data_IF_154441632075
#
_entry.id   IF_154441632075
#
_cell.length_a   1.000
_cell.length_b   1.000
_cell.length_c   1.000
_cell.angle_alpha   90.00
_cell.angle_beta   90.00
_cell.angle_gamma   90.00
#
_symmetry.space_group_name_H-M   'P 1'
#
loop_
_entity.id
_entity.type
_entity.pdbx_description
1 polymer ?
#
# COMPACT_ATOMS: atom_id res chain seq x y z
N UNK A 1 15.35 -29.17 -42.00
CA UNK A 1 14.84 -29.03 -40.31
C UNK A 1 14.92 -27.98 -39.57
N UNK A 2 13.97 -26.64 -39.32
CA UNK A 2 14.57 -25.11 -38.99
C UNK A 2 14.44 -25.61 -37.58
N UNK A 3 15.68 -25.76 -36.75
CA UNK A 3 15.69 -25.65 -35.57
C UNK A 3 14.64 -23.73 -35.24
N UNK A 4 13.27 -24.32 -34.43
CA UNK A 4 12.65 -23.19 -34.00
C UNK A 4 13.39 -22.32 -32.84
N UNK A 5 13.76 -21.49 -32.52
CA UNK A 5 14.83 -20.82 -31.87
C UNK A 5 12.91 -20.84 -30.62
N UNK A 6 13.10 -20.96 -29.46
CA UNK A 6 11.94 -20.93 -28.51
C UNK A 6 12.50 -18.87 -28.54
N UNK A 7 10.99 -18.07 -28.52
CA UNK A 7 11.28 -17.03 -28.27
C UNK A 7 11.36 -17.03 -26.78
N UNK A 8 13.02 -16.15 -26.72
CA UNK A 8 13.51 -16.07 -25.14
C UNK A 8 12.75 -15.13 -24.16
N UNK A 9 12.55 -15.33 -23.38
CA UNK A 9 12.22 -14.65 -22.23
C UNK A 9 12.30 -13.57 -22.00
N UNK A 10 11.49 -12.18 -22.22
CA UNK A 10 11.48 -10.90 -22.58
C UNK A 10 11.77 -10.12 -21.05
N UNK A 11 12.40 -9.15 -21.31
CA UNK A 11 12.94 -8.11 -19.86
C UNK A 11 11.42 -8.32 -19.30
N UNK A 12 10.38 -7.91 -19.40
CA UNK A 12 9.20 -7.39 -18.91
C UNK A 12 8.40 -8.54 -18.71
N UNK A 13 8.78 -9.61 -18.80
CA UNK A 13 8.58 -11.31 -18.38
C UNK A 13 9.31 -11.35 -17.09
N UNK A 14 10.26 -11.46 -17.29
CA UNK A 14 11.16 -11.54 -15.64
C UNK A 14 11.17 -10.40 -14.77
N UNK A 15 11.21 -9.48 -15.63
CA UNK A 15 10.83 -8.43 -14.36
C UNK A 15 9.47 -8.45 -13.60
N UNK A 16 8.62 -9.03 -14.37
CA UNK A 16 6.90 -9.32 -13.75
C UNK A 16 7.23 -10.44 -13.30
N UNK A 17 7.86 -11.42 -13.20
CA UNK A 17 8.07 -12.93 -12.82
C UNK A 17 8.86 -12.63 -11.15
N UNK A 18 9.60 -11.70 -11.20
CA UNK A 18 10.86 -11.28 -10.22
C UNK A 18 10.04 -10.44 -9.05
N UNK A 19 9.20 -9.58 -9.90
CA UNK A 19 8.57 -8.45 -8.91
C UNK A 19 7.59 -9.23 -8.34
N UNK A 20 6.82 -10.36 -9.00
CA UNK A 20 5.77 -10.92 -8.16
C UNK A 20 6.36 -11.82 -7.06
N UNK A 21 7.51 -12.43 -7.54
CA UNK A 21 8.20 -13.46 -6.29
C UNK A 21 8.38 -12.43 -4.98
N UNK A 22 8.69 -11.30 -5.41
CA UNK A 22 9.34 -10.50 -4.34
C UNK A 22 8.28 -9.76 -3.53
N UNK A 23 7.29 -9.79 -4.14
CA UNK A 23 5.95 -9.06 -3.49
C UNK A 23 5.79 -10.17 -2.50
N UNK A 24 5.25 -11.48 -3.33
CA UNK A 24 4.36 -12.50 -2.42
C UNK A 24 5.52 -13.18 -1.76
N UNK A 25 6.46 -12.53 -1.41
CA UNK A 25 7.23 -13.35 -0.43
C UNK A 25 8.37 -14.20 -0.41
N UNK A 26 8.29 -14.72 -1.68
CA UNK A 26 9.18 -15.88 -2.26
C UNK A 26 10.83 -15.75 -2.16
N UNK A 27 10.94 -14.15 -1.85
CA UNK A 27 12.26 -13.82 -2.24
C UNK A 27 12.11 -12.97 -1.10
N UNK A 28 12.51 -13.50 0.10
CA UNK A 28 12.39 -12.63 1.28
C UNK A 28 13.45 -11.84 1.41
N UNK A 29 13.26 -10.18 2.12
CA UNK A 29 14.22 -9.47 2.77
C UNK A 29 15.52 -9.94 2.88
N UNK A 30 16.91 -9.02 2.12
CA UNK A 30 17.64 -9.66 1.69
C UNK A 30 18.40 -10.88 1.27
N UNK A 31 17.30 -11.87 0.44
CA UNK A 31 17.72 -12.21 -0.50
C UNK A 31 18.57 -12.25 -1.42
N UNK A 32 19.69 -12.75 -1.53
CA UNK A 32 20.52 -12.42 -3.09
C UNK A 32 20.24 -12.91 -4.20
N UNK A 33 20.13 -12.08 -5.14
CA UNK A 33 19.73 -12.29 -6.74
C UNK A 33 20.66 -12.56 -7.40
N UNK A 34 21.30 -13.42 -7.18
CA UNK A 34 22.28 -14.40 -8.03
C UNK A 34 21.76 -14.74 -9.65
N UNK A 35 22.33 -13.72 -9.88
CA UNK A 35 22.31 -14.17 -11.65
C UNK A 35 22.71 -15.24 -12.59
N UNK A 36 23.58 -15.34 -11.72
CA UNK A 36 23.64 -17.14 -12.24
C UNK A 36 22.60 -18.09 -12.16
N UNK A 37 22.12 -17.94 -11.00
CA UNK A 37 21.27 -19.01 -10.00
C UNK A 37 19.87 -18.43 -10.72
N UNK A 38 19.53 -17.18 -10.77
CA UNK A 38 18.28 -17.13 -11.05
C UNK A 38 18.20 -16.85 -13.00
N UNK A 39 19.18 -17.17 -13.75
CA UNK A 39 18.82 -17.27 -14.91
C UNK A 39 18.89 -18.80 -15.52
N UNK A 40 19.54 -19.52 -14.72
CA UNK A 40 19.02 -21.15 -14.74
C UNK A 40 17.80 -21.38 -14.62
N UNK A 41 17.02 -20.86 -13.05
CA UNK A 41 15.66 -20.99 -12.73
C UNK A 41 14.37 -20.42 -13.75
N UNK A 42 14.93 -19.03 -14.15
CA UNK A 42 14.34 -18.51 -15.89
C UNK A 42 14.52 -18.92 -16.91
N UNK A 43 15.08 -19.86 -17.21
CA UNK A 43 15.79 -20.35 -18.35
C UNK A 43 16.19 -18.93 -19.45
N UNK A 44 16.51 -18.10 -18.94
CA UNK A 44 16.81 -16.94 -19.75
C UNK A 44 18.28 -16.48 -19.89
N UNK A 45 19.09 -16.00 -20.35
CA UNK A 45 20.40 -15.71 -20.30
C UNK A 45 20.74 -13.91 -19.25
N UNK A 46 21.78 -13.94 -19.42
CA UNK A 46 22.12 -13.19 -18.47
C UNK A 46 21.75 -11.36 -18.66
N UNK A 47 22.05 -11.16 -19.62
CA UNK A 47 21.99 -9.46 -20.42
C UNK A 47 20.67 -9.19 -20.38
N UNK A 48 19.20 -9.82 -20.31
CA UNK A 48 17.88 -9.41 -20.07
C UNK A 48 17.18 -9.59 -18.44
N UNK A 49 18.18 -10.16 -18.20
CA UNK A 49 18.22 -11.06 -16.58
C UNK A 49 18.60 -9.27 -15.43
N UNK A 50 19.73 -8.73 -15.98
CA UNK A 50 20.51 -8.11 -15.38
C UNK A 50 19.99 -6.55 -15.79
N UNK A 51 18.90 -6.43 -17.09
CA UNK A 51 18.12 -5.22 -17.62
C UNK A 51 16.96 -5.33 -16.62
N UNK A 52 16.30 -6.52 -15.80
CA UNK A 52 14.88 -6.74 -15.48
C UNK A 52 15.52 -6.43 -13.30
N UNK A 53 16.67 -7.03 -13.37
CA UNK A 53 17.11 -6.03 -12.15
C UNK A 53 17.48 -4.80 -11.70
N UNK A 54 17.87 -4.47 -12.81
CA UNK A 54 18.19 -2.97 -12.60
C UNK A 54 16.56 -1.93 -12.57
N UNK A 55 15.82 -2.70 -13.38
CA UNK A 55 14.40 -2.12 -13.11
C UNK A 55 14.06 -2.33 -11.76
N UNK A 56 14.19 -3.43 -11.39
CA UNK A 56 13.64 -3.37 -9.73
C UNK A 56 14.24 -2.65 -8.58
N UNK A 57 15.75 -2.66 -9.11
CA UNK A 57 16.55 -1.44 -8.25
C UNK A 57 16.26 0.18 -8.34
N UNK A 58 15.08 0.03 -9.50
CA UNK A 58 15.17 1.58 -9.67
C UNK A 58 13.53 1.91 -8.81
N UNK A 59 12.80 0.25 -8.90
CA UNK A 59 11.47 1.07 -8.26
C UNK A 59 11.70 0.39 -6.83
N UNK A 60 13.43 0.43 -6.61
CA UNK A 60 13.22 -0.25 -4.50
C UNK A 60 12.86 -1.85 -4.13
N UNK A 61 12.52 -2.36 -5.13
CA UNK A 61 12.40 -3.69 -4.80
C UNK A 61 13.41 -4.28 -4.29
N UNK A 62 14.88 -4.24 -5.46
CA UNK A 62 16.11 -4.86 -5.24
C UNK A 62 17.07 -3.24 -4.57
N UNK A 63 18.20 -3.86 -3.64
CA UNK A 63 19.15 -3.26 -3.57
C UNK A 63 20.36 -3.27 -4.27
N UNK A 64 21.75 -2.83 -4.83
CA UNK A 64 22.95 -3.20 -4.70
C UNK A 64 24.07 -3.31 -3.77
N UNK A 65 24.40 -4.62 -3.45
CA UNK A 65 25.28 -4.60 -2.22
C UNK A 65 26.57 -4.23 -2.78
N UNK A 66 27.85 -3.75 -2.05
CA UNK A 66 28.78 -3.17 -2.56
C UNK A 66 29.85 -4.88 -2.28
N UNK A 67 30.52 -4.79 -3.46
CA UNK A 67 31.10 -6.32 -3.81
C UNK A 67 30.01 -7.71 -3.28
N UNK A 68 28.76 -7.62 -3.40
CA UNK A 68 28.18 -8.86 -2.95
C UNK A 68 27.34 -8.70 -4.03
N UNK A 69 26.84 -8.10 -5.23
CA UNK A 69 25.78 -8.26 -6.23
C UNK A 69 24.43 -7.58 -5.68
N UNK A 70 23.07 -7.89 -5.97
CA UNK A 70 21.99 -7.33 -5.93
C UNK A 70 21.19 -8.67 -4.53
N UNK A 71 20.67 -7.94 -3.58
CA UNK A 71 19.43 -8.23 -2.91
C UNK A 71 18.46 -8.02 -2.72
N UNK A 72 17.25 -8.73 -2.68
CA UNK A 72 16.07 -7.97 -1.80
C UNK A 72 15.77 -6.83 -1.23
N UNK A 73 15.37 -5.81 -1.31
CA UNK A 73 15.39 -4.84 -0.17
C UNK A 73 14.57 -4.82 0.89
N UNK A 74 15.38 -4.25 2.17
CA UNK A 74 14.42 -4.73 3.62
C UNK A 74 13.34 -3.92 3.41
N UNK A 75 12.58 -4.10 4.41
CA UNK A 75 11.21 -3.44 4.70
C UNK A 75 11.06 -3.08 6.50
N UNK A 76 10.77 -2.31 6.90
CA UNK A 76 10.73 -1.83 7.93
C UNK A 76 9.56 -1.05 8.84
N UNK A 77 8.87 -0.93 9.64
CA UNK A 77 7.42 -0.25 9.95
C UNK A 77 8.03 0.92 9.67
N UNK A 78 9.03 1.85 9.63
CA UNK A 78 9.48 3.07 9.89
C UNK A 78 9.51 3.62 8.31
N UNK A 79 9.71 2.62 7.18
CA UNK A 79 9.97 2.68 5.88
C UNK A 79 8.24 2.94 5.63
N UNK A 80 7.37 2.08 6.21
CA UNK A 80 6.00 1.53 5.84
C UNK A 80 4.73 3.35 6.31
N UNK A 81 5.35 3.70 7.34
CA UNK A 81 4.96 5.00 8.15
C UNK A 81 5.35 6.01 6.96
N UNK A 82 6.71 5.99 6.05
CA UNK A 82 6.89 7.09 5.77
C UNK A 82 6.28 6.92 3.84
N UNK A 83 6.51 5.81 3.76
CA UNK A 83 5.60 5.75 2.52
C UNK A 83 3.98 6.07 2.34
N UNK A 84 3.19 5.48 3.52
CA UNK A 84 2.12 5.99 4.09
C UNK A 84 1.36 7.63 4.03
N UNK A 85 2.76 8.48 4.67
CA UNK A 85 3.02 9.99 5.03
C UNK A 85 2.86 10.69 3.47
N UNK A 86 3.84 10.22 2.51
CA UNK A 86 4.24 10.38 1.08
C UNK A 86 2.59 10.34 0.46
N UNK A 87 2.01 9.29 0.68
CA UNK A 87 0.41 9.35 0.20
C UNK A 87 -0.67 9.64 0.46
N UNK A 88 -0.57 10.41 2.07
CA UNK A 88 -1.38 11.37 2.78
C UNK A 88 -1.22 12.64 2.20
N UNK A 89 -0.09 12.85 1.74
CA UNK A 89 0.49 14.37 1.17
C UNK A 89 0.37 14.43 -0.26
N UNK A 90 -0.08 13.13 -0.74
CA UNK A 90 -0.23 13.71 -2.53
C UNK A 90 -1.87 12.98 -2.73
N UNK A 91 -2.42 12.01 -2.23
CA UNK A 91 -3.34 11.52 -2.68
C UNK A 91 -4.68 12.15 -2.31
N UNK A 92 -4.86 12.98 -1.00
CA UNK A 92 -6.19 13.26 -0.97
C UNK A 92 -6.48 14.74 -1.64
N UNK A 93 -5.36 15.65 -1.55
CA UNK A 93 -5.17 17.23 -2.45
C UNK A 93 -5.83 16.27 -3.81
N UNK A 94 -4.96 15.40 -4.73
CA UNK A 94 -5.14 14.71 -5.73
C UNK A 94 -6.34 14.47 -6.00
N UNK A 95 -7.71 13.32 -5.57
CA UNK A 95 -8.55 13.02 -5.43
C UNK A 95 -9.53 14.44 -5.56
N UNK A 96 -9.33 14.96 -5.11
CA UNK A 96 -10.00 16.68 -4.60
C UNK A 96 -9.67 17.48 -5.95
N UNK A 97 -9.14 17.56 -6.89
CA UNK A 97 -9.01 17.85 -8.42
C UNK A 97 -8.95 17.26 -9.07
N UNK A 98 -9.43 16.01 -8.80
CA UNK A 98 -9.53 14.94 -10.11
C UNK A 98 -11.27 14.54 -10.16
N UNK A 99 -11.65 14.78 -9.18
CA UNK A 99 -13.28 14.10 -8.62
C UNK A 99 -14.44 13.76 -10.03
N UNK A 100 -14.22 15.30 -10.19
CA UNK A 100 -15.16 15.47 -11.55
C UNK A 100 -15.00 14.49 -12.63
N UNK A 101 -14.06 14.55 -12.74
CA UNK A 101 -12.89 13.53 -13.85
C UNK A 101 -13.88 12.11 -14.12
N UNK A 102 -14.06 11.77 -12.60
CA UNK A 102 -14.07 10.28 -12.57
C UNK A 102 -15.95 9.98 -13.49
N UNK A 103 -15.28 8.66 -14.32
CA UNK A 103 -16.86 8.76 -15.34
C UNK A 103 -17.52 7.50 -14.60
N UNK A 104 -19.07 7.50 -15.10
CA UNK A 104 -19.78 6.67 -14.24
C UNK A 104 -18.93 4.97 -14.55
N UNK A 105 -18.35 4.80 -15.45
CA UNK A 105 -17.17 3.60 -15.60
C UNK A 105 -16.30 3.46 -14.59
N UNK A 106 -15.76 4.62 -13.97
CA UNK A 106 -14.39 4.31 -12.92
C UNK A 106 -15.71 3.77 -12.19
N UNK A 107 -16.76 4.43 -11.58
CA UNK A 107 -17.45 4.32 -10.47
C UNK A 107 -18.06 2.80 -10.21
N UNK A 108 -18.41 2.22 -12.08
CA UNK A 108 -18.86 1.33 -11.79
C UNK A 108 -17.42 -0.19 -11.30
N UNK A 109 -16.16 0.46 -11.99
CA UNK A 109 -15.24 -0.30 -11.37
C UNK A 109 -14.79 -0.80 -9.81
N UNK A 110 -14.62 0.69 -9.63
CA UNK A 110 -14.87 0.85 -7.79
C UNK A 110 -16.41 0.04 -7.42
N UNK A 111 -17.29 0.34 -7.65
CA UNK A 111 -17.95 -0.51 -6.97
C UNK A 111 -18.15 -2.27 -7.02
N UNK A 112 -17.81 -2.90 -8.29
CA UNK A 112 -17.16 -4.17 -8.54
C UNK A 112 -16.02 -4.52 -7.78
N UNK A 113 -14.70 -3.68 -7.03
CA UNK A 113 -14.13 -4.27 -6.73
C UNK A 113 -14.46 -4.07 -5.31
N UNK A 114 -15.04 -2.88 -4.61
CA UNK A 114 -15.82 -3.00 -3.48
C UNK A 114 -16.10 -4.14 -3.08
N UNK A 115 -17.22 -4.77 -3.96
CA UNK A 115 -17.87 -5.71 -3.91
C UNK A 115 -17.09 -7.08 -3.66
N UNK A 116 -16.15 -7.18 -4.46
CA UNK A 116 -15.35 -8.42 -4.46
C UNK A 116 -14.65 -8.48 -3.48
N UNK A 117 -13.83 -7.25 -2.64
CA UNK A 117 -13.91 -7.19 -1.31
C UNK A 117 -14.63 -7.26 -0.24
N UNK A 118 -15.54 -7.31 -0.13
CA UNK A 118 -16.82 -8.06 0.65
C UNK A 118 -17.31 -9.55 0.85
N UNK A 119 -16.91 -10.15 -0.23
CA UNK A 119 -16.88 -11.30 -0.82
C UNK A 119 -15.72 -11.89 -0.20
N UNK A 120 -14.79 -11.52 -0.58
CA UNK A 120 -13.48 -11.73 -0.01
C UNK A 120 -12.81 -12.25 1.63
N UNK A 121 -13.83 -11.02 2.38
CA UNK A 121 -13.21 -10.62 3.75
C UNK A 121 -12.77 -11.88 4.56
N UNK A 122 -12.79 -13.23 4.43
CA UNK A 122 -12.66 -14.57 4.90
C UNK A 122 -11.10 -15.04 4.06
N UNK A 123 -10.86 -14.43 3.14
CA UNK A 123 -10.12 -15.04 2.18
C UNK A 123 -8.47 -13.74 1.62
N UNK A 124 -7.90 -13.29 3.23
CA UNK A 124 -7.16 -11.85 3.15
C UNK A 124 -6.26 -11.88 1.73
N UNK A 125 -5.92 -12.58 1.04
CA UNK A 125 -5.12 -12.52 -0.15
C UNK A 125 -5.77 -11.98 -0.95
N UNK A 126 -7.12 -12.47 -1.53
CA UNK A 126 -8.48 -12.06 -2.65
C UNK A 126 -8.51 -10.58 -1.87
N UNK A 127 -8.94 -10.52 -0.76
CA UNK A 127 -9.36 -8.80 -0.30
C UNK A 127 -8.24 -8.00 -0.38
N UNK A 128 -7.04 -8.06 -0.51
CA UNK A 128 -6.13 -7.11 -0.59
C UNK A 128 -5.55 -6.97 -1.96
N UNK A 129 -5.85 -8.10 -2.54
CA UNK A 129 -6.14 -7.91 -4.50
C UNK A 129 -7.23 -6.95 -4.90
N UNK A 130 -8.14 -7.11 -4.45
CA UNK A 130 -9.15 -6.20 -4.38
C UNK A 130 -9.41 -4.78 -4.35
N UNK A 131 -8.74 -4.57 -2.97
CA UNK A 131 -9.04 -3.33 -2.26
C UNK A 131 -7.62 -2.77 -3.19
N UNK A 132 -6.36 -3.09 -3.20
CA UNK A 132 -5.29 -2.56 -4.36
C UNK A 132 -6.27 -2.13 -6.23
N UNK A 133 -6.82 -3.20 -6.66
CA UNK A 133 -7.62 -2.93 -7.43
C UNK A 133 -8.54 -1.52 -7.20
N UNK A 134 -9.78 -1.46 -6.57
CA UNK A 134 -10.26 -0.42 -5.89
C UNK A 134 -10.02 0.93 -5.89
N UNK A 135 -8.30 1.27 -4.86
CA UNK A 135 -7.74 2.29 -4.98
C UNK A 135 -7.44 2.70 -6.71
N UNK A 136 -6.33 1.95 -7.17
CA UNK A 136 -5.73 2.36 -8.76
C UNK A 136 -6.94 2.18 -9.71
N UNK A 137 -8.29 2.67 -9.27
CA UNK A 137 -9.29 2.46 -10.43
C UNK A 137 -9.45 4.17 -10.20
N UNK A 138 -8.84 4.71 -9.46
CA UNK A 138 -8.81 6.01 -8.52
C UNK A 138 -8.21 6.87 -9.30
N UNK A 139 -6.30 6.06 -9.24
CA UNK A 139 -5.42 6.29 -9.92
C UNK A 139 -5.36 6.56 -11.21
N UNK A 140 -6.06 6.17 -12.05
CA UNK A 140 -5.97 6.52 -13.70
C UNK A 140 -6.44 7.48 -14.16
N UNK A 141 -7.24 8.31 -12.93
CA UNK A 141 -7.29 9.73 -13.37
C UNK A 141 -5.94 10.83 -13.11
N UNK A 142 -5.40 10.18 -12.14
CA UNK A 142 -4.39 11.03 -12.03
C UNK A 142 -3.15 11.56 -12.72
N UNK A 143 -2.67 12.83 -12.63
CA UNK A 143 -1.61 13.15 -13.22
C UNK A 143 0.06 11.89 -13.35
N UNK A 144 0.16 11.49 -14.51
CA UNK A 144 1.18 10.38 -14.57
C UNK A 144 2.03 10.41 -13.75
N UNK A 145 2.88 11.40 -13.43
CA UNK A 145 4.49 11.29 -12.46
C UNK A 145 3.05 10.87 -10.92
N UNK A 146 2.35 11.29 -10.85
CA UNK A 146 1.38 11.39 -9.34
C UNK A 146 1.11 9.91 -9.11
N UNK A 147 0.27 9.71 -10.45
CA UNK A 147 0.05 7.83 -10.39
C UNK A 147 0.97 6.75 -10.41
N UNK A 148 2.07 7.21 -11.41
CA UNK A 148 3.61 6.30 -10.92
C UNK A 148 4.22 6.13 -9.69
N UNK A 149 4.31 7.19 -8.63
CA UNK A 149 5.29 7.34 -7.86
C UNK A 149 3.45 6.76 -6.20
N UNK A 150 2.47 7.13 -6.71
CA UNK A 150 1.18 6.46 -5.65
C UNK A 150 1.56 4.79 -5.83
N UNK A 151 1.85 4.66 -7.33
CA UNK A 151 1.68 2.93 -7.49
C UNK A 151 2.69 2.62 -6.80
N UNK A 152 4.11 3.02 -7.16
CA UNK A 152 5.22 2.53 -6.73
C UNK A 152 5.32 2.55 -4.82
N UNK A 153 4.67 3.72 -4.33
CA UNK A 153 4.35 3.41 -2.55
C UNK A 153 3.70 2.51 -2.00
N UNK A 154 2.26 2.56 -2.87
CA UNK A 154 1.27 1.45 -2.94
C UNK A 154 2.33 -0.04 -3.05
N UNK A 155 2.90 -0.29 -3.82
CA UNK A 155 3.47 -1.70 -3.89
C UNK A 155 4.69 -1.84 -3.00
N UNK A 156 5.09 -0.70 -2.12
CA UNK A 156 6.35 -1.33 -0.98
C UNK A 156 5.62 -1.82 -0.06
N UNK A 157 4.46 -1.12 0.19
CA UNK A 157 3.25 -1.06 1.88
C UNK A 157 2.41 -2.51 1.38
N UNK A 158 2.06 -2.86 0.29
CA UNK A 158 1.82 -4.21 -0.25
C UNK A 158 2.45 -5.52 0.33
N UNK A 159 3.93 -4.96 -0.02
CA UNK A 159 5.06 -6.29 0.52
C UNK A 159 5.11 -6.05 1.67
N UNK A 160 4.70 -5.02 2.36
CA UNK A 160 5.42 -5.56 3.51
C UNK A 160 3.94 -5.90 4.82
N UNK A 161 2.93 -5.82 3.87
CA UNK A 161 1.41 -6.75 4.28
C UNK A 161 1.60 -7.65 3.80
N UNK A 162 2.02 -8.22 3.08
CA UNK A 162 2.50 -9.44 2.66
C UNK A 162 3.34 -10.38 3.40
N UNK A 163 4.18 -9.93 3.83
CA UNK A 163 5.60 -10.26 4.64
C UNK A 163 5.37 -10.51 5.91
N UNK A 164 4.58 -9.61 6.73
CA UNK A 164 4.35 -9.28 8.17
C UNK A 164 2.47 -9.12 8.81
N UNK A 165 1.61 -9.27 7.65
CA UNK A 165 0.38 -9.01 8.19
C UNK A 165 -0.06 -10.88 8.16
N UNK A 166 -0.19 -11.16 9.70
CA UNK A 166 -0.38 -12.53 10.23
C UNK A 166 -1.71 -13.19 10.25
N UNK A 167 -2.54 -11.82 10.01
CA UNK A 167 -4.05 -12.11 10.22
C UNK A 167 -4.97 -13.02 8.51
N UNK A 168 -5.58 -13.73 9.25
CA UNK A 168 -6.60 -14.53 8.25
C UNK A 168 -7.47 -13.52 6.93
N UNK A 169 -8.02 -12.70 7.90
CA UNK A 169 -9.14 -12.16 7.66
C UNK A 169 -8.92 -10.68 7.90
N UNK A 170 -9.92 -10.27 6.93
CA UNK A 170 -10.06 -8.68 6.91
C UNK A 170 -10.76 -8.22 7.75
N UNK A 171 -10.47 -7.08 8.48
CA UNK A 171 -10.79 -5.85 9.89
C UNK A 171 -12.14 -6.30 9.30
N UNK A 172 -13.21 -6.48 10.44
CA UNK A 172 -15.34 -6.31 9.81
C UNK A 172 -15.56 -4.65 9.54
N UNK A 173 -15.01 -3.53 9.99
CA UNK A 173 -15.20 -2.82 9.44
C UNK A 173 -14.41 -1.97 8.36
N UNK A 174 -13.54 -2.52 7.80
CA UNK A 174 -12.31 -1.80 6.67
C UNK A 174 -13.01 -1.64 5.88
N UNK A 175 -13.81 -2.23 5.09
CA UNK A 175 -15.02 -1.53 3.62
C UNK A 175 -16.02 -0.44 4.22
N UNK A 176 -16.20 -0.68 4.85
CA UNK A 176 -17.70 0.39 5.48
C UNK A 176 -16.73 2.05 5.06
N UNK A 177 -15.49 2.35 5.42
CA UNK A 177 -14.49 3.11 4.91
C UNK A 177 -14.49 3.60 3.63
N UNK A 178 -14.10 2.36 2.52
CA UNK A 178 -13.93 2.13 1.28
C UNK A 178 -15.52 2.60 0.82
N UNK A 179 -16.30 2.33 1.50
CA UNK A 179 -17.91 2.77 1.12
C UNK A 179 -18.32 3.87 1.18
N UNK A 180 -18.00 4.52 2.04
CA UNK A 180 -18.10 5.70 2.55
C UNK A 180 -17.36 6.68 1.33
N UNK A 181 -16.29 6.70 1.42
CA UNK A 181 -15.34 6.91 0.35
C UNK A 181 -15.34 6.67 -0.98
N UNK A 182 -16.27 5.58 -1.61
CA UNK A 182 -17.18 5.69 -3.08
C UNK A 182 -18.35 6.58 -3.18
N UNK A 183 -19.16 6.31 -2.05
CA UNK A 183 -20.41 7.38 -1.74
C UNK A 183 -20.10 8.95 -2.04
N UNK A 184 -18.94 9.24 -1.11
CA UNK A 184 -18.35 10.65 -0.99
C UNK A 184 -18.08 11.11 -2.59
N UNK A 185 -17.31 10.06 -3.53
CA UNK A 185 -16.84 10.34 -4.76
C UNK A 185 -17.99 9.94 -5.55
N UNK A 186 -19.12 9.83 -5.69
CA UNK A 186 -20.11 9.19 -6.66
C UNK A 186 -21.28 10.71 -6.49
N UNK A 187 -21.19 10.98 -4.96
CA UNK A 187 -21.72 12.42 -5.18
C UNK A 187 -21.28 13.82 -5.05
N UNK A 188 -19.51 13.33 -5.51
CA UNK A 188 -18.80 14.82 -5.99
C UNK A 188 -18.60 15.42 -4.78
N UNK A 189 -18.97 15.02 -3.64
CA UNK A 189 -18.10 15.19 -2.39
C UNK A 189 -16.63 15.92 -1.80
N UNK A 190 -16.42 16.85 -2.34
CA UNK A 190 -14.77 17.10 -2.89
C UNK A 190 -14.33 16.51 -1.28
N UNK A 191 -14.72 17.70 -0.48
CA UNK A 191 -14.44 17.47 0.97
C UNK A 191 -14.25 16.00 1.64
N UNK A 192 -15.57 16.00 1.63
CA UNK A 192 -15.80 14.51 2.09
C UNK A 192 -15.40 13.67 1.86
N UNK A 193 -14.81 13.09 0.37
CA UNK A 193 -13.67 12.52 -0.24
C UNK A 193 -12.68 12.51 0.64
N UNK A 194 -11.99 13.63 0.14
CA UNK A 194 -10.59 14.04 1.06
C UNK A 194 -10.59 13.62 2.72
N UNK A 195 -11.53 14.14 3.36
CA UNK A 195 -10.96 14.07 4.57
C UNK A 195 -11.29 12.06 4.84
N UNK A 196 -11.93 11.55 4.02
CA UNK A 196 -12.61 10.04 4.24
C UNK A 196 -10.84 9.26 3.68
N UNK A 197 -10.36 9.78 2.86
CA UNK A 197 -9.08 9.34 2.11
C UNK A 197 -7.81 9.51 2.97
N UNK A 198 -8.33 10.61 3.55
CA UNK A 198 -6.87 11.08 4.80
C UNK A 198 -7.30 9.91 5.72
N UNK A 199 -8.63 9.95 6.29
CA UNK A 199 -8.45 8.86 7.57
C UNK A 199 -7.87 7.70 7.29
N UNK A 200 -8.71 6.93 6.39
CA UNK A 200 -8.27 6.10 5.85
C UNK A 200 -6.84 5.74 5.33
N UNK A 201 -5.79 6.52 4.87
CA UNK A 201 -4.21 6.11 4.80
C UNK A 201 -3.80 6.60 6.03
N UNK A 202 -4.20 7.21 7.53
CA UNK A 202 -3.39 7.54 8.77
C UNK A 202 -4.28 6.35 9.53
N UNK A 203 -5.49 5.54 9.45
CA UNK A 203 -5.54 4.12 10.24
C UNK A 203 -4.93 3.18 9.46
N UNK A 204 -5.00 2.90 8.19
CA UNK A 204 -4.19 2.02 7.66
C UNK A 204 -3.01 1.73 7.97
N UNK A 205 -1.69 3.68 7.95
CA UNK A 205 -0.58 2.91 8.43
C UNK A 205 -0.44 2.63 10.03
N UNK A 206 -1.63 3.20 10.56
CA UNK A 206 -1.34 2.93 12.20
C UNK A 206 -1.67 1.44 11.93
N UNK A 207 -2.80 0.74 11.78
CA UNK A 207 -2.97 -0.58 11.93
C UNK A 207 -1.73 -1.46 11.52
N UNK A 208 -1.03 -1.08 10.70
CA UNK A 208 0.15 -2.01 9.59
C UNK A 208 1.07 -1.78 10.51
N UNK A 209 1.68 -0.75 10.80
CA UNK A 209 2.89 -0.74 11.21
C UNK A 209 3.34 -1.27 12.80
N UNK A 210 1.72 -1.11 13.79
CA UNK A 210 1.65 -1.46 15.17
C UNK A 210 1.44 -3.00 15.19
N UNK A 211 1.12 -3.51 14.14
CA UNK A 211 1.11 -5.05 14.07
C UNK A 211 2.69 -5.67 14.09
N UNK A 212 3.14 -4.47 13.13
CA UNK A 212 4.75 -5.39 13.08
C UNK A 212 5.60 -4.42 14.54
N UNK A 213 5.71 -3.28 14.60
CA UNK A 213 6.03 -2.68 15.66
C UNK A 213 5.13 -1.88 16.63
N UNK A 214 4.16 -2.76 18.06
CA UNK A 214 3.30 -2.24 18.56
C UNK A 214 3.94 -1.05 19.57
N UNK A 215 5.73 -0.82 19.78
CA UNK A 215 6.35 0.80 20.13
C UNK A 215 6.24 1.55 19.27
N UNK A 216 6.26 1.38 17.98
CA UNK A 216 6.84 2.29 17.01
C UNK A 216 6.18 3.96 17.34
N UNK A 217 6.81 4.72 17.19
CA UNK A 217 6.46 6.09 17.29
C UNK A 217 6.22 6.38 15.68
N UNK A 218 5.11 7.28 15.92
CA UNK A 218 4.97 7.68 14.05
C UNK A 218 4.83 9.75 14.41
N UNK A 219 6.35 9.97 14.39
CA UNK A 219 7.27 10.85 14.19
C UNK A 219 7.00 11.82 13.08
N UNK A 220 7.10 11.30 11.49
CA UNK A 220 6.99 11.78 10.48
C UNK A 220 5.30 11.87 10.26
N UNK A 221 4.38 10.89 10.90
CA UNK A 221 2.81 10.79 10.40
C UNK A 221 2.34 12.26 11.13
N UNK A 222 2.69 12.19 12.54
CA UNK A 222 2.56 13.50 13.42
C UNK A 222 3.09 14.74 12.97
N UNK A 223 3.96 15.01 12.09
CA UNK A 223 4.55 15.77 11.38
C UNK A 223 3.71 16.31 10.47
N UNK A 224 3.34 14.91 9.74
CA UNK A 224 2.37 15.02 8.12
C UNK A 224 0.97 15.65 8.50
N UNK A 225 0.70 15.15 9.83
CA UNK A 225 -0.85 15.68 10.31
C UNK A 225 -1.20 16.63 10.67
N UNK A 226 -0.16 17.15 11.39
CA UNK A 226 -0.36 18.84 12.04
C UNK A 226 0.24 19.95 10.77
N UNK A 227 0.84 19.25 9.75
CA UNK A 227 0.98 20.29 8.62
C UNK A 227 -0.41 20.14 7.74
N UNK A 228 -0.86 19.18 7.47
CA UNK A 228 -2.52 19.12 7.01
C UNK A 228 -3.72 19.56 7.62
N UNK A 229 -3.20 20.39 8.78
CA UNK A 229 -4.10 20.64 9.78
C UNK A 229 -5.27 19.57 9.89
N UNK A 230 -4.42 18.52 10.20
CA UNK A 230 -5.35 17.05 11.15
C UNK A 230 -5.08 17.38 12.32
N UNK A 231 -5.72 17.33 13.29
CA UNK A 231 -5.57 16.76 14.93
C UNK A 231 -5.34 15.05 14.88
N UNK A 232 -4.47 14.73 15.16
CA UNK A 232 -4.76 13.42 15.56
C UNK A 232 -4.16 12.94 16.91
N UNK A 233 -5.21 12.51 17.87
CA UNK A 233 -5.07 12.21 19.41
C UNK A 233 -3.46 11.43 19.66
N UNK A 234 -3.28 12.48 20.55
CA UNK A 234 -1.98 11.33 21.26
C UNK A 234 -1.91 11.52 22.80
N UNK A 235 -0.84 10.43 23.50
CA UNK A 235 -0.70 10.94 24.76
C UNK A 235 0.11 11.77 25.33
N UNK A 236 0.55 11.83 26.55
CA UNK A 236 1.60 13.03 27.45
C UNK A 236 2.38 12.82 27.10
N UNK A 237 3.07 11.20 26.65
CA UNK A 237 4.17 11.33 25.82
C UNK A 237 4.40 11.25 24.50
N UNK A 238 3.42 11.73 23.83
CA UNK A 238 3.37 12.09 22.88
C UNK A 238 3.75 10.97 21.87
N UNK A 239 3.15 9.41 22.12
CA UNK A 239 2.29 8.70 21.13
C UNK A 239 1.24 8.77 20.99
N UNK A 240 0.88 7.91 19.65
CA UNK A 240 -0.91 8.34 19.12
C UNK A 240 -1.14 7.38 20.42
N UNK A 241 -2.66 8.01 20.48
CA UNK A 241 -3.73 7.47 21.75
C UNK A 241 -4.27 6.04 20.63
N UNK A 242 -4.74 5.47 21.21
CA UNK A 242 -5.81 4.32 20.02
C UNK A 242 -7.02 4.03 21.08
N UNK A 243 -7.96 3.82 20.45
CA UNK A 243 -8.62 4.38 18.86
C UNK A 243 -7.90 5.70 19.02
N UNK A 244 -7.03 6.64 18.15
CA UNK A 244 -6.87 8.32 17.98
C UNK A 244 -7.80 8.46 17.41
N UNK A 245 -8.47 9.61 18.18
CA UNK A 245 -9.39 10.44 17.16
C UNK A 245 -8.76 11.45 16.76
N UNK A 246 -9.74 11.98 15.11
CA UNK A 246 -9.29 12.60 13.99
C UNK A 246 -9.77 13.78 14.40
N UNK A 247 -9.10 15.05 13.99
CA UNK A 247 -10.16 16.17 13.72
C UNK A 247 -9.60 17.00 12.68
N UNK A 248 -10.71 17.35 12.10
CA UNK A 248 -9.79 18.56 11.29
C UNK A 248 -9.83 20.17 11.21
N UNK A 249 -9.15 20.97 11.64
CA UNK A 249 -8.43 22.07 11.57
C UNK A 249 -8.66 23.44 10.24
N UNK A 250 -8.81 22.82 9.11
CA UNK A 250 -8.54 23.37 8.07
C UNK A 250 -10.11 24.12 7.71
N UNK A 251 -9.33 25.20 7.02
CA UNK A 251 -10.58 26.36 6.44
C UNK A 251 -11.49 25.29 5.25
N UNK A 252 -12.94 24.60 5.48
CA UNK A 252 -13.76 24.09 4.39
C UNK A 252 -13.57 22.93 5.07
N UNK A 253 -13.28 22.06 5.64
CA UNK A 253 -13.12 20.92 6.67
C UNK A 253 -14.45 20.74 7.32
N UNK A 254 -15.07 19.88 6.86
CA UNK A 254 -16.36 19.51 8.07
C UNK A 254 -15.82 19.04 9.06
N UNK A 255 -16.39 20.37 10.17
CA UNK A 255 -16.28 20.18 11.56
C UNK A 255 -16.86 18.79 12.50
N UNK A 256 -18.05 18.98 11.70
CA UNK A 256 -18.97 17.69 12.16
C UNK A 256 -18.33 16.37 11.84
N UNK A 257 -17.20 16.15 11.34
CA UNK A 257 -16.55 14.67 11.17
C UNK A 257 -15.93 14.45 12.14
N UNK A 258 -15.77 13.71 12.94
CA UNK A 258 -15.29 13.13 14.01
C UNK A 258 -15.39 11.55 13.53
N UNK A 259 -14.04 11.14 13.62
CA UNK A 259 -13.10 9.92 13.29
C UNK A 259 -12.32 9.00 14.20
N UNK A 260 -12.78 7.84 14.43
CA UNK A 260 -11.92 7.07 15.48
C UNK A 260 -11.08 5.93 14.52
N UNK A 261 -9.93 5.92 14.55
CA UNK A 261 -9.34 4.63 14.17
C UNK A 261 -10.06 3.09 14.83
N UNK A 262 -10.05 2.78 13.98
CA UNK A 262 -10.10 1.01 14.05
C UNK A 262 -8.83 0.15 15.65
N UNK A 263 -9.44 -0.36 16.41
CA UNK A 263 -8.48 -0.69 17.46
C UNK A 263 -8.26 -2.27 16.20
N UNK A 264 -7.13 -2.43 15.65
CA UNK A 264 -6.52 -3.72 15.02
C UNK A 264 -5.93 -4.10 16.19
N UNK A 265 -5.90 -4.77 16.98
CA UNK A 265 -6.05 -5.36 18.23
C UNK A 265 -6.34 -6.95 18.08
N UNK A 266 -6.15 -7.56 17.39
CA UNK A 266 -6.76 -8.48 17.41
C UNK A 266 -6.32 -9.14 18.82
N UNK A 267 -7.20 -10.07 19.34
CA UNK A 267 -6.66 -10.68 21.32
C UNK A 267 -5.49 -11.58 20.83
N UNK A 268 -4.70 -11.30 21.57
CA UNK A 268 -3.71 -12.10 21.15
C UNK A 268 -4.55 -13.53 21.61
N UNK A 269 -4.16 -14.44 21.31
CA UNK A 269 -4.54 -15.66 21.82
C UNK A 269 -3.88 -16.48 22.75
N UNK A 270 -4.73 -16.30 23.83
CA UNK A 270 -4.38 -16.83 24.97
C UNK A 270 -3.25 -18.28 25.01
N UNK A 271 -1.95 -18.34 24.34
CA UNK A 271 -1.48 -20.04 24.10
C UNK A 271 -0.65 -19.87 24.02
N UNK A 272 0.44 -18.85 24.18
CA UNK A 272 2.27 -19.38 24.54
C UNK A 272 2.71 -18.69 25.71
N UNK A 273 2.26 -19.64 27.11
CA UNK A 273 2.74 -19.71 28.17
C UNK A 273 3.03 -21.59 28.81
N UNK A 274 3.76 -22.06 27.80
CA UNK A 274 4.16 -23.35 28.51
C UNK A 274 5.72 -23.21 27.97
#
# INVERSE_FOLDING_TARGET
MATGTRPGTTVEEIYRTLRERIIEGRYMPGFRMSQGALAAELETSRTPLREALHRLEADGLVVAEANRGMEVAPTSPADVEQHYVLRLLVEPPTISGIIDQLTEDDLARMTEDLEAMEAARHRIRDFQEAHHRFHQNALRRYPKALAELTESLTLKIYRHQRLYLSHPHAPEHFTSVDRRFLEAVRDRDTELARQILEFHLIDAALGLVLDSDPDHRFDALLVATRGLGIELGTTADNRVDRPASLRWRRLGARADLELHTSNLRLPRTEGDSS
#
